data_IF_480026019396
#
_entry.id   IF_480026019396
#
_cell.length_a   1.000
_cell.length_b   1.000
_cell.length_c   1.000
_cell.angle_alpha   90.00
_cell.angle_beta   90.00
_cell.angle_gamma   90.00
#
_symmetry.space_group_name_H-M   'P 1'
#
loop_
_entity.id
_entity.type
_entity.pdbx_description
1 polymer ?
#
# COMPACT_ATOMS: atom_id res chain seq x y z
N UNK A 1 -15.22 -39.34 8.45
CA UNK A 1 -16.52 -38.87 7.52
C UNK A 1 -15.73 -37.97 6.98
N UNK A 2 -15.74 -37.89 5.82
CA UNK A 2 -15.25 -36.68 4.82
C UNK A 2 -16.12 -35.74 4.96
N UNK A 3 -15.73 -34.07 5.89
CA UNK A 3 -16.36 -33.11 5.91
C UNK A 3 -16.99 -33.01 4.26
N UNK A 4 -17.82 -32.29 4.06
CA UNK A 4 -18.92 -31.59 2.54
C UNK A 4 -17.94 -30.68 2.45
N UNK A 5 -18.18 -30.08 1.18
CA UNK A 5 -17.19 -28.81 0.56
C UNK A 5 -17.37 -28.00 1.30
N UNK A 6 -18.92 -27.34 1.66
CA UNK A 6 -18.55 -26.32 2.32
C UNK A 6 -18.31 -26.22 3.82
N UNK A 7 -18.22 -27.34 4.40
CA UNK A 7 -17.62 -27.51 5.78
C UNK A 7 -16.39 -27.46 5.25
N UNK A 8 -15.34 -28.04 4.61
CA UNK A 8 -14.19 -27.62 4.06
C UNK A 8 -13.81 -26.34 3.81
N UNK A 9 -14.58 -25.81 3.05
CA UNK A 9 -13.83 -23.71 2.66
C UNK A 9 -14.64 -23.30 4.27
N UNK A 10 -15.47 -23.19 4.85
CA UNK A 10 -15.68 -22.26 6.21
C UNK A 10 -14.42 -22.91 7.11
N UNK A 11 -13.79 -24.50 6.92
CA UNK A 11 -13.06 -24.86 7.91
C UNK A 11 -11.52 -23.77 7.38
N UNK A 12 -10.94 -23.67 6.31
CA UNK A 12 -9.83 -22.97 5.42
C UNK A 12 -9.95 -22.33 5.58
N UNK A 13 -11.10 -21.16 5.77
CA UNK A 13 -11.04 -19.73 6.09
C UNK A 13 -11.02 -19.66 7.36
N UNK A 14 -11.63 -20.32 8.37
CA UNK A 14 -11.05 -20.00 9.99
C UNK A 14 -9.80 -20.19 9.92
N UNK A 15 -9.20 -21.52 9.35
CA UNK A 15 -7.79 -21.59 9.56
C UNK A 15 -6.99 -20.55 9.38
N UNK A 16 -7.03 -20.07 7.88
CA UNK A 16 -6.41 -18.70 6.98
C UNK A 16 -6.43 -17.71 8.13
N UNK A 17 -7.40 -17.31 9.04
CA UNK A 17 -7.92 -15.91 9.71
C UNK A 17 -7.05 -15.98 11.01
N UNK A 18 -7.01 -17.60 11.25
CA UNK A 18 -5.72 -17.66 12.61
C UNK A 18 -4.44 -17.70 12.39
N UNK A 19 -3.93 -17.80 10.98
CA UNK A 19 -2.64 -17.47 10.67
C UNK A 19 -2.37 -19.06 10.14
N UNK A 20 -3.07 -19.98 10.06
CA UNK A 20 -2.94 -21.49 10.02
C UNK A 20 -2.89 -21.76 8.70
N UNK A 21 -2.29 -20.86 8.33
CA UNK A 21 -1.91 -20.84 6.26
C UNK A 21 -1.56 -22.28 5.63
N UNK A 22 -0.42 -23.64 6.54
CA UNK A 22 -0.59 -24.46 5.92
C UNK A 22 -1.33 -25.50 6.24
N UNK A 23 -2.04 -25.86 7.33
CA UNK A 23 -3.55 -26.22 7.85
C UNK A 23 -4.48 -25.77 7.04
N UNK A 24 -4.79 -24.75 6.65
CA UNK A 24 -5.79 -24.41 5.53
C UNK A 24 -5.24 -25.13 4.21
N UNK A 25 -4.00 -24.71 3.97
CA UNK A 25 -3.48 -25.55 2.28
C UNK A 25 -4.02 -27.28 2.54
N UNK A 26 -3.71 -27.85 3.73
CA UNK A 26 -3.90 -29.54 3.85
C UNK A 26 -5.32 -29.54 3.91
N UNK A 27 -6.46 -28.86 4.67
CA UNK A 27 -7.72 -28.86 4.27
C UNK A 27 -8.33 -28.72 2.90
N UNK A 28 -7.85 -27.50 2.49
CA UNK A 28 -8.18 -27.88 0.53
C UNK A 28 -7.45 -28.42 0.17
N UNK A 29 -6.25 -28.99 0.15
CA UNK A 29 -5.85 -30.17 -0.65
C UNK A 29 -6.03 -31.78 -0.59
N UNK A 30 -7.22 -31.91 0.55
CA UNK A 30 -8.29 -32.84 0.52
C UNK A 30 -9.09 -32.90 -0.28
N UNK A 31 -9.48 -31.83 -1.10
CA UNK A 31 -10.60 -32.07 -2.04
C UNK A 31 -10.21 -32.48 -3.49
N UNK A 32 -11.24 -33.23 -4.26
CA UNK A 32 -10.64 -33.81 -5.74
C UNK A 32 -11.25 -32.77 -6.41
N UNK A 33 -10.88 -31.76 -7.26
CA UNK A 33 -10.99 -31.32 -7.81
C UNK A 33 -12.09 -31.41 -9.17
N UNK A 34 -11.56 -33.04 -9.51
CA UNK A 34 -12.44 -33.87 -10.83
C UNK A 34 -13.63 -34.18 -10.38
N UNK A 35 -14.00 -33.89 -9.30
CA UNK A 35 -15.34 -34.33 -8.83
C UNK A 35 -15.95 -33.01 -8.71
N UNK A 36 -16.33 -31.94 -8.49
CA UNK A 36 -16.39 -30.60 -8.59
C UNK A 36 -17.02 -30.13 -9.83
N UNK A 37 -18.94 -29.24 -9.42
CA UNK A 37 -19.61 -28.79 -10.54
C UNK A 37 -18.02 -27.16 -10.85
N UNK A 38 -18.83 -26.59 -11.81
CA UNK A 38 -17.92 -25.30 -12.08
C UNK A 38 -17.99 -24.47 -10.99
N UNK A 39 -18.84 -24.13 -10.67
CA UNK A 39 -19.30 -23.36 -9.51
C UNK A 39 -18.40 -23.87 -8.07
N UNK A 40 -18.92 -25.18 -7.71
CA UNK A 40 -18.17 -25.28 -6.59
C UNK A 40 -16.29 -25.66 -6.85
N UNK A 41 -16.00 -25.61 -8.20
CA UNK A 41 -14.54 -25.52 -8.49
C UNK A 41 -13.86 -24.08 -8.73
N UNK A 42 -14.81 -23.14 -8.79
CA UNK A 42 -14.65 -21.51 -8.38
C UNK A 42 -14.64 -21.66 -7.07
N UNK A 43 -15.40 -21.86 -6.11
CA UNK A 43 -15.45 -21.55 -4.85
C UNK A 43 -14.41 -22.19 -4.18
N UNK A 44 -13.88 -23.27 -4.62
CA UNK A 44 -12.76 -24.13 -3.58
C UNK A 44 -11.46 -23.30 -4.25
N UNK A 45 -11.24 -23.18 -5.49
CA UNK A 45 -10.11 -22.40 -5.85
C UNK A 45 -9.64 -21.04 -5.84
N UNK A 46 -10.38 -20.45 -5.61
CA UNK A 46 -10.37 -19.08 -5.02
C UNK A 46 -9.51 -18.63 -3.53
N UNK A 47 -10.37 -19.40 -2.93
CA UNK A 47 -9.11 -19.54 -1.57
C UNK A 47 -8.11 -20.13 -1.27
N UNK A 48 -7.86 -21.39 -2.08
CA UNK A 48 -7.05 -22.00 -2.22
C UNK A 48 -5.74 -21.10 -2.54
N UNK A 49 -6.07 -20.00 -3.77
CA UNK A 49 -5.38 -19.66 -4.45
C UNK A 49 -4.65 -18.21 -3.50
N UNK A 50 -6.05 -17.95 -3.05
CA UNK A 50 -5.84 -17.24 -2.04
C UNK A 50 -4.60 -17.18 -0.59
N UNK A 51 -4.79 -18.27 0.24
CA UNK A 51 -3.98 -18.95 0.94
C UNK A 51 -2.69 -19.22 0.19
N UNK A 52 -2.23 -20.18 -1.17
CA UNK A 52 -0.68 -19.71 -1.37
C UNK A 52 -0.34 -18.67 -1.50
N UNK A 53 -1.10 -17.35 -2.01
CA UNK A 53 -0.39 -16.37 -2.26
C UNK A 53 0.03 -15.49 -1.33
N UNK A 54 -0.95 -15.68 -0.42
CA UNK A 54 -0.82 -14.86 1.08
C UNK A 54 -0.18 -15.60 2.30
N UNK A 55 -0.71 -16.50 2.68
CA UNK A 55 -0.14 -17.00 3.74
C UNK A 55 0.91 -18.69 3.76
N UNK A 56 1.66 -18.82 2.50
CA UNK A 56 2.30 -19.57 1.78
C UNK A 56 3.58 -18.94 1.33
N UNK A 57 3.19 -17.76 1.37
CA UNK A 57 4.10 -16.80 0.12
C UNK A 57 4.86 -17.15 -0.76
N UNK A 58 3.62 -17.66 -1.71
CA UNK A 58 4.04 -18.63 -3.18
C UNK A 58 3.36 -17.55 -4.31
N UNK A 59 3.73 -16.73 -4.35
CA UNK A 59 2.39 -15.44 -5.26
C UNK A 59 3.20 -16.13 -6.53
N UNK A 60 4.15 -16.51 -7.09
CA UNK A 60 4.47 -17.45 -8.17
C UNK A 60 3.41 -18.70 -8.63
N UNK A 61 3.44 -19.43 -7.77
CA UNK A 61 2.98 -20.65 -7.41
C UNK A 61 1.11 -20.40 -7.61
N UNK A 62 0.93 -19.53 -7.08
CA UNK A 62 -0.67 -19.08 -7.22
C UNK A 62 -1.28 -18.49 -8.35
N UNK A 63 -0.30 -17.56 -8.87
CA UNK A 63 -0.33 -17.57 -10.51
C UNK A 63 -0.79 -17.93 -11.51
N UNK A 64 0.37 -18.91 -11.63
CA UNK A 64 0.46 -20.34 -11.98
C UNK A 64 -0.96 -21.16 -12.12
N UNK A 65 -1.33 -21.38 -10.58
CA UNK A 65 -2.66 -22.43 -10.27
C UNK A 65 -3.44 -21.63 -11.34
N UNK A 66 -3.43 -20.59 -10.48
CA UNK A 66 -4.86 -19.41 -11.15
C UNK A 66 -5.08 -19.76 -12.78
N UNK A 67 -3.75 -19.03 -13.32
CA UNK A 67 -3.80 -19.12 -15.23
C UNK A 67 -4.32 -20.47 -15.25
N UNK A 68 -4.01 -21.51 -15.08
CA UNK A 68 -3.93 -23.22 -15.61
C UNK A 68 -5.37 -23.64 -15.00
N UNK A 69 -5.86 -22.81 -14.03
CA UNK A 69 -7.81 -22.88 -13.58
C UNK A 69 -8.32 -22.12 -15.09
N UNK A 70 -7.68 -20.66 -15.26
CA UNK A 70 -8.48 -19.85 -16.64
C UNK A 70 -8.72 -20.72 -17.46
N UNK A 71 -7.55 -21.63 -17.93
CA UNK A 71 -7.49 -22.30 -19.34
C UNK A 71 -8.59 -23.35 -19.32
N UNK A 72 -9.24 -23.78 -18.29
CA UNK A 72 -10.52 -24.72 -18.13
C UNK A 72 -11.69 -24.70 -17.55
N UNK A 73 -11.89 -23.53 -17.11
CA UNK A 73 -13.15 -22.88 -17.36
C UNK A 73 -13.80 -22.25 -18.60
N UNK A 74 -15.01 -22.80 -18.42
CA UNK A 74 -15.99 -21.97 -19.85
C UNK A 74 -15.20 -20.41 -19.91
N UNK A 75 -15.94 -19.72 -21.23
CA UNK A 75 -15.99 -18.51 -21.11
C UNK A 75 -17.56 -17.81 -20.35
N UNK A 76 -17.45 -16.74 -19.56
CA UNK A 76 -18.14 -16.05 -18.75
C UNK A 76 -17.53 -15.61 -17.24
N UNK A 77 -18.52 -15.16 -16.50
CA UNK A 77 -18.38 -14.49 -15.20
C UNK A 77 -16.95 -15.14 -14.45
N UNK A 78 -16.55 -16.72 -14.64
CA UNK A 78 -15.49 -17.59 -13.76
C UNK A 78 -14.36 -16.93 -14.42
N UNK A 79 -14.35 -16.53 -15.73
CA UNK A 79 -13.23 -15.73 -16.39
C UNK A 79 -12.56 -14.77 -15.54
N UNK A 80 -13.95 -13.94 -15.65
CA UNK A 80 -13.61 -12.40 -15.03
C UNK A 80 -13.19 -12.35 -13.31
N UNK A 81 -13.69 -13.43 -12.81
CA UNK A 81 -13.47 -13.37 -11.22
C UNK A 81 -11.64 -14.01 -11.29
N UNK A 82 -11.70 -14.34 -12.15
CA UNK A 82 -9.95 -15.20 -12.07
C UNK A 82 -9.01 -14.35 -12.46
N UNK A 83 -9.03 -13.45 -13.41
CA UNK A 83 -8.88 -12.37 -13.66
C UNK A 83 -8.93 -10.90 -13.01
N UNK A 84 -9.85 -11.04 -12.08
CA UNK A 84 -9.73 -9.81 -11.00
C UNK A 84 -8.86 -10.35 -10.13
N UNK A 85 -8.65 -11.61 -9.65
CA UNK A 85 -8.13 -12.33 -8.71
C UNK A 85 -6.42 -12.17 -8.79
N UNK A 86 -6.42 -12.28 -10.27
CA UNK A 86 -4.65 -12.56 -10.81
C UNK A 86 -4.20 -11.26 -11.00
N UNK A 87 -5.44 -9.62 -11.00
CA UNK A 87 -4.66 -8.74 -11.27
C UNK A 87 -4.30 -8.24 -9.62
N UNK A 88 -5.17 -8.53 -8.67
CA UNK A 88 -5.03 -8.41 -7.23
C UNK A 88 -3.64 -9.45 -6.83
N UNK A 89 -3.43 -10.49 -7.08
CA UNK A 89 -2.03 -10.54 -7.43
C UNK A 89 -1.21 -9.93 -7.91
N UNK A 90 -1.39 -9.27 -8.84
CA UNK A 90 -0.10 -8.50 -9.94
C UNK A 90 -0.14 -7.16 -9.09
N UNK A 91 -0.92 -6.85 -8.40
CA UNK A 91 -0.80 -5.44 -7.80
C UNK A 91 -0.15 -5.96 -6.54
N UNK A 92 -0.33 -6.59 -5.44
CA UNK A 92 0.46 -6.95 -4.19
C UNK A 92 2.26 -7.85 -4.93
N UNK A 93 2.44 -8.54 -5.79
CA UNK A 93 3.96 -8.65 -6.47
C UNK A 93 4.22 -7.41 -6.89
N UNK A 94 4.19 -6.57 -7.01
CA UNK A 94 4.48 -4.75 -7.31
C UNK A 94 4.42 -4.73 -8.89
N UNK A 95 3.76 -5.28 -9.46
CA UNK A 95 3.15 -5.29 -11.06
C UNK A 95 2.51 -4.22 -11.57
N UNK A 96 1.74 -3.37 -11.25
CA UNK A 96 0.61 -2.68 -10.78
C UNK A 96 0.16 -2.31 -12.27
N UNK A 97 1.12 -1.89 -13.63
CA UNK A 97 0.91 -1.91 -14.78
C UNK A 97 -0.28 -3.45 -15.13
N UNK A 98 0.47 -4.28 -14.82
CA UNK A 98 0.10 -5.79 -15.04
C UNK A 98 -1.22 -5.60 -14.41
N UNK A 99 -1.76 -4.70 -13.26
CA UNK A 99 -2.79 -5.26 -12.59
C UNK A 99 -3.97 -4.28 -13.12
N UNK A 100 -3.64 -3.29 -13.88
CA UNK A 100 -4.55 -2.35 -14.43
C UNK A 100 -4.27 -2.83 -16.02
N UNK A 101 -4.23 -3.56 -16.67
CA UNK A 101 -4.25 -4.30 -17.88
C UNK A 101 -5.56 -5.45 -17.37
N UNK A 102 -5.30 -5.85 -16.16
CA UNK A 102 -6.20 -7.17 -16.11
C UNK A 102 -7.54 -6.87 -15.82
N UNK A 103 -7.47 -5.29 -14.82
CA UNK A 103 -8.45 -4.43 -14.26
C UNK A 103 -9.20 -3.71 -15.14
N UNK A 104 -8.54 -3.84 -16.15
CA UNK A 104 -9.76 -3.02 -17.45
C UNK A 104 -10.33 -4.00 -18.68
N UNK A 105 -9.40 -5.15 -18.37
CA UNK A 105 -10.00 -6.15 -19.17
C UNK A 105 -11.72 -6.85 -18.54
N UNK A 106 -11.18 -7.09 -17.16
CA UNK A 106 -12.67 -6.85 -16.29
C UNK A 106 -13.61 -6.06 -16.38
N UNK A 107 -13.17 -4.60 -15.96
CA UNK A 107 -14.37 -3.85 -15.97
C UNK A 107 -14.99 -3.46 -17.54
N UNK A 108 -14.57 -3.70 -18.34
CA UNK A 108 -14.83 -3.51 -19.71
C UNK A 108 -15.36 -5.25 -20.13
N UNK A 109 -15.42 -6.18 -19.31
CA UNK A 109 -16.04 -7.08 -19.98
C UNK A 109 -18.03 -7.36 -19.23
N UNK A 110 -18.63 -7.83 -20.48
CA UNK A 110 -20.04 -7.99 -20.53
C UNK A 110 -20.49 -9.01 -18.93
N UNK A 111 -19.36 -9.88 -19.23
CA UNK A 111 -19.85 -11.04 -18.22
C UNK A 111 -19.06 -10.96 -17.13
N UNK A 112 -18.72 -9.90 -16.29
CA UNK A 112 -18.13 -9.59 -14.87
C UNK A 112 -19.34 -9.45 -14.27
N UNK A 113 -19.02 -10.33 -13.07
CA UNK A 113 -19.91 -9.70 -11.66
C UNK A 113 -19.60 -8.94 -11.06
N UNK A 114 -20.66 -8.60 -10.13
CA UNK A 114 -20.60 -7.93 -9.04
C UNK A 114 -19.05 -7.86 -7.89
N UNK A 115 -18.68 -9.74 -7.96
CA UNK A 115 -17.29 -9.72 -7.27
C UNK A 115 -16.19 -9.08 -8.04
N UNK A 116 -16.22 -9.38 -9.32
CA UNK A 116 -15.43 -9.38 -10.03
C UNK A 116 -14.80 -7.94 -10.55
N UNK A 117 -16.36 -6.79 -10.62
CA UNK A 117 -16.24 -5.71 -10.71
C UNK A 117 -15.23 -5.11 -9.14
N UNK A 118 -15.95 -5.52 -8.17
CA UNK A 118 -15.20 -5.38 -7.13
C UNK A 118 -14.03 -5.53 -6.68
N UNK A 119 -13.21 -6.31 -7.32
CA UNK A 119 -12.26 -6.82 -7.17
C UNK A 119 -11.32 -5.80 -7.90
N UNK A 120 -11.34 -5.70 -9.38
CA UNK A 120 -10.66 -4.99 -10.35
C UNK A 120 -11.03 -3.76 -10.24
N UNK A 121 -11.97 -2.77 -9.74
CA UNK A 121 -12.22 -1.37 -9.43
C UNK A 121 -11.64 -1.32 -8.11
N UNK A 122 -11.02 -2.02 -6.96
CA UNK A 122 -10.57 -1.80 -5.71
C UNK A 122 -9.08 -1.92 -6.12
N UNK A 123 -8.47 -2.54 -6.84
CA UNK A 123 -7.25 -2.80 -7.56
C UNK A 123 -6.72 -1.61 -8.29
N UNK A 124 -7.14 -1.20 -9.30
CA UNK A 124 -7.35 -0.31 -10.02
C UNK A 124 -7.03 1.32 -9.52
N UNK A 125 -7.92 1.34 -8.51
CA UNK A 125 -7.82 2.77 -7.66
C UNK A 125 -6.91 2.98 -6.76
N UNK A 126 -6.24 1.48 -6.08
CA UNK A 126 -4.81 1.68 -5.81
C UNK A 126 -3.71 1.77 -6.93
N UNK A 127 -3.50 1.12 -7.95
CA UNK A 127 -2.93 0.87 -8.54
C UNK A 127 -2.72 2.25 -9.41
N UNK A 128 -3.98 2.77 -10.04
CA UNK A 128 -3.79 4.27 -11.23
C UNK A 128 -3.35 5.49 -9.95
N UNK A 129 -3.57 5.40 -8.63
CA UNK A 129 -3.38 6.48 -7.66
C UNK A 129 -1.70 6.43 -7.15
N UNK A 130 -1.26 4.89 -7.15
CA UNK A 130 0.38 4.83 -6.84
C UNK A 130 1.23 5.11 -8.26
N UNK A 131 0.39 4.65 -9.25
CA UNK A 131 1.18 5.17 -11.05
C UNK A 131 0.95 6.72 -11.20
N UNK A 132 0.21 7.79 -10.11
CA UNK A 132 0.40 9.29 -10.47
C UNK A 132 -1.00 9.23 -11.35
N UNK A 133 -1.65 8.81 -11.75
CA UNK A 133 -2.90 9.06 -12.10
C UNK A 133 -4.16 8.86 -11.45
N UNK A 134 -4.57 10.33 -11.33
CA UNK A 134 -5.54 10.24 -10.42
C UNK A 134 -7.23 10.76 -10.69
N UNK A 135 -7.25 11.04 -11.56
CA UNK A 135 -8.68 11.42 -12.27
C UNK A 135 -9.85 10.27 -11.89
N UNK A 136 -9.40 8.99 -12.12
CA UNK A 136 -10.52 8.14 -12.12
C UNK A 136 -10.64 7.18 -10.61
N UNK A 137 -9.90 7.69 -9.73
CA UNK A 137 -9.34 6.77 -8.53
C UNK A 137 -10.86 6.86 -7.64
N UNK A 138 -11.91 8.09 -7.47
CA UNK A 138 -12.89 8.21 -6.98
C UNK A 138 -14.08 7.29 -7.80
N UNK A 139 -14.24 6.90 -9.00
CA UNK A 139 -15.35 6.48 -9.84
C UNK A 139 -14.45 5.17 -9.98
N UNK A 140 -13.31 4.76 -9.56
CA UNK A 140 -13.11 3.35 -9.32
C UNK A 140 -13.35 2.83 -7.86
N UNK A 141 -13.57 3.81 -7.00
CA UNK A 141 -13.57 3.19 -5.62
C UNK A 141 -15.15 3.27 -5.31
N UNK A 142 -15.58 4.15 -6.12
CA UNK A 142 -17.28 4.17 -5.88
C UNK A 142 -18.05 3.05 -6.74
N UNK A 143 -17.16 2.82 -7.94
CA UNK A 143 -17.63 1.41 -8.46
C UNK A 143 -17.71 -0.20 -7.47
N UNK A 144 -16.18 0.14 -6.73
CA UNK A 144 -15.92 -1.20 -6.07
C UNK A 144 -16.80 -1.05 -5.10
N UNK A 145 -17.12 -0.13 -4.14
CA UNK A 145 -18.28 0.01 -3.45
C UNK A 145 -19.69 -0.42 -3.62
N UNK A 146 -20.09 0.15 -4.83
CA UNK A 146 -21.41 -0.31 -5.64
C UNK A 146 -21.92 -1.73 -6.11
N UNK A 147 -20.29 -2.74 -5.87
CA UNK A 147 -20.69 -4.04 -6.22
C UNK A 147 -20.77 -4.61 -4.75
N UNK A 148 -21.24 -3.96 -4.01
CA UNK A 148 -22.33 -4.91 -2.99
C UNK A 148 -21.51 -6.38 -2.02
N UNK A 149 -19.72 -6.30 -2.78
CA UNK A 149 -18.71 -6.70 -1.78
C UNK A 149 -17.65 -6.17 -1.22
N UNK A 150 -17.66 -5.26 -0.29
CA UNK A 150 -16.89 -4.40 0.31
C UNK A 150 -16.25 -5.14 1.29
N UNK A 151 -15.35 -6.17 1.07
CA UNK A 151 -15.09 -7.00 2.44
C UNK A 151 -13.51 -6.00 2.75
N UNK A 152 -12.46 -7.01 2.51
CA UNK A 152 -11.22 -5.97 2.41
C UNK A 152 -10.99 -4.67 1.69
N UNK A 153 -11.26 -4.99 0.42
CA UNK A 153 -11.07 -4.59 -0.84
C UNK A 153 -11.70 -2.81 -0.67
N UNK A 154 -12.65 -2.29 0.29
CA UNK A 154 -12.91 -0.96 0.06
C UNK A 154 -11.76 -0.57 1.01
N UNK A 155 -10.84 -1.03 1.67
CA UNK A 155 -9.70 -0.35 2.28
C UNK A 155 -8.20 -0.14 1.07
N UNK A 156 -8.43 -1.35 0.28
CA UNK A 156 -7.52 -0.87 -1.05
C UNK A 156 -8.26 0.18 -1.89
N UNK A 157 -9.57 0.23 -2.53
CA UNK A 157 -9.99 1.36 -3.24
C UNK A 157 -9.62 3.01 -2.32
N UNK A 158 -9.75 3.00 -0.98
CA UNK A 158 -9.69 3.40 0.00
C UNK A 158 -8.14 3.84 0.22
N UNK A 159 -7.04 3.20 0.40
CA UNK A 159 -5.74 3.83 0.20
C UNK A 159 -5.39 4.44 -1.31
N UNK A 160 -6.36 3.93 -2.18
CA UNK A 160 -6.26 4.81 -3.54
C UNK A 160 -6.37 6.09 -3.21
N UNK A 161 -7.75 6.39 -3.04
CA UNK A 161 -8.33 7.67 -2.75
C UNK A 161 -7.58 8.26 -1.52
N UNK A 162 -6.68 7.94 -0.60
CA UNK A 162 -6.35 8.47 0.25
C UNK A 162 -4.69 9.24 -0.28
N UNK A 163 -4.15 8.06 -1.14
CA UNK A 163 -3.11 8.62 -1.56
C UNK A 163 -2.97 9.56 -2.56
N UNK A 164 -4.53 9.61 -3.04
CA UNK A 164 -4.67 10.46 -4.01
C UNK A 164 -4.88 11.85 -3.85
N UNK A 165 -5.44 12.10 -2.81
CA UNK A 165 -5.45 12.87 -1.65
C UNK A 165 -4.65 13.50 -0.89
N UNK A 166 -3.94 12.79 -0.66
CA UNK A 166 -2.21 13.60 -0.18
C UNK A 166 -1.34 14.45 -0.82
N UNK A 167 -1.50 13.59 -2.26
CA UNK A 167 -0.18 13.93 -2.87
C UNK A 167 -0.92 15.08 -3.52
N UNK A 168 -2.25 15.85 -3.60
CA UNK A 168 -3.22 17.23 -4.35
C UNK A 168 -2.87 17.73 -2.96
N UNK A 169 -2.32 17.61 -1.63
CA UNK A 169 -2.53 18.47 -0.66
C UNK A 169 -3.79 18.53 -0.08
N UNK A 170 -4.55 18.12 -0.53
CA UNK A 170 -6.25 17.39 0.36
C UNK A 170 -6.33 16.82 1.95
N UNK A 171 -5.64 17.35 3.01
CA UNK A 171 -4.92 16.16 4.02
C UNK A 171 -6.59 16.39 4.70
N UNK A 172 -7.18 16.82 4.66
CA UNK A 172 -8.53 17.17 5.64
C UNK A 172 -9.45 16.18 5.13
N UNK A 173 -9.78 16.40 4.12
CA UNK A 173 -10.49 15.18 3.31
C UNK A 173 -9.99 13.80 3.60
N UNK A 174 -8.77 13.02 3.36
CA UNK A 174 -7.73 12.13 3.53
C UNK A 174 -7.87 11.41 4.94
N UNK A 175 -7.74 12.66 5.65
CA UNK A 175 -8.16 12.14 7.32
C UNK A 175 -9.84 11.79 7.72
N UNK A 176 -10.55 12.69 7.12
CA UNK A 176 -12.10 12.16 7.14
C UNK A 176 -12.01 10.93 6.87
N UNK A 177 -11.95 10.52 5.32
CA UNK A 177 -11.99 9.52 4.58
C UNK A 177 -11.38 8.04 5.09
N UNK A 178 -10.37 8.43 6.08
CA UNK A 178 -9.64 7.13 6.69
C UNK A 178 -10.28 7.00 7.97
N UNK A 179 -10.86 8.43 8.55
CA UNK A 179 -11.38 8.06 9.92
C UNK A 179 -12.91 7.27 9.64
N UNK A 180 -13.61 7.87 9.07
CA UNK A 180 -14.93 7.12 8.60
C UNK A 180 -14.59 5.66 8.42
N UNK A 181 -13.67 5.05 7.70
CA UNK A 181 -13.54 3.90 7.73
C UNK A 181 -13.03 3.09 9.10
N UNK A 182 -12.59 3.86 9.93
CA UNK A 182 -12.33 3.33 11.14
C UNK A 182 -13.70 3.06 12.22
N UNK A 183 -14.87 4.50 11.61
CA UNK A 183 -15.97 4.17 12.66
C UNK A 183 -16.65 3.47 12.32
N UNK A 184 -16.72 3.14 10.45
CA UNK A 184 -17.60 2.16 10.14
C UNK A 184 -17.30 0.36 9.94
N UNK A 185 -15.97 0.42 10.44
CA UNK A 185 -15.89 -0.77 11.51
C UNK A 185 -16.45 -1.48 12.46
N UNK A 186 -16.51 -0.82 12.94
CA UNK A 186 -17.25 -0.95 14.92
C UNK A 186 -16.23 -1.62 15.62
N UNK A 187 -14.77 -1.43 14.99
CA UNK A 187 -13.72 -2.50 16.20
C UNK A 187 -13.36 -3.66 15.54
N UNK A 188 -14.31 -4.35 14.33
CA UNK A 188 -14.21 -5.44 14.13
C UNK A 188 -13.12 -5.31 13.67
N UNK A 189 -11.82 -6.88 14.00
CA UNK A 189 -11.00 -7.15 13.55
C UNK A 189 -11.11 -7.64 12.00
N UNK A 190 -10.17 -7.81 10.58
CA UNK A 190 -8.82 -7.35 10.74
C UNK A 190 -9.02 -5.90 10.13
N UNK A 191 -10.65 -5.58 9.96
CA UNK A 191 -10.94 -4.44 9.00
C UNK A 191 -10.67 -3.29 9.84
N UNK A 192 -10.82 -3.40 11.49
CA UNK A 192 -10.41 -1.76 12.31
C UNK A 192 -9.32 -1.53 12.03
N UNK A 193 -8.11 -2.61 12.25
CA UNK A 193 -6.80 -2.78 12.48
C UNK A 193 -6.36 -1.95 10.94
N UNK A 194 -6.77 -2.39 9.49
CA UNK A 194 -6.78 -1.47 8.23
C UNK A 194 -6.99 -0.04 8.18
N UNK A 195 -8.27 0.02 8.49
CA UNK A 195 -8.85 0.90 8.68
C UNK A 195 -8.16 1.97 9.45
N UNK A 196 -7.42 1.93 10.74
CA UNK A 196 -6.38 2.76 11.67
C UNK A 196 -5.25 2.89 11.00
N UNK A 197 -4.31 2.15 9.90
CA UNK A 197 -3.36 2.19 9.26
C UNK A 197 -3.41 2.91 8.37
N UNK A 198 -4.70 3.01 7.70
CA UNK A 198 -4.81 4.59 6.43
C UNK A 198 -5.04 5.88 7.54
N UNK A 199 -5.18 5.64 8.63
CA UNK A 199 -5.36 6.99 9.32
C UNK A 199 -4.17 7.31 9.81
N UNK A 200 -3.29 6.07 10.17
CA UNK A 200 -1.50 6.52 10.67
C UNK A 200 -1.14 6.99 9.31
N UNK A 201 -0.75 6.37 8.05
CA UNK A 201 -0.63 6.71 6.79
C UNK A 201 -0.79 8.39 6.62
N UNK A 202 -1.84 8.92 7.15
CA UNK A 202 -2.30 10.17 6.66
C UNK A 202 -1.84 10.88 7.66
N UNK A 203 -1.18 10.27 9.04
CA UNK A 203 -0.84 11.50 10.22
C UNK A 203 0.68 11.39 9.92
N UNK A 204 0.92 10.72 9.30
CA UNK A 204 2.45 10.56 8.92
C UNK A 204 2.74 11.60 7.73
N UNK A 205 1.71 11.67 7.06
CA UNK A 205 2.18 13.07 5.89
C UNK A 205 1.91 14.18 6.70
N UNK A 206 1.10 14.23 7.25
CA UNK A 206 0.74 15.91 8.08
C UNK A 206 1.76 16.30 9.40
N UNK A 207 2.62 15.02 9.49
CA UNK A 207 3.77 15.29 10.34
C UNK A 207 3.52 15.33 12.17
N UNK A 208 2.76 13.99 12.06
CA UNK A 208 2.54 13.71 13.08
C UNK A 208 2.78 12.37 13.47
N UNK A 209 4.47 11.84 13.48
CA UNK A 209 4.61 10.24 13.82
C UNK A 209 4.25 9.83 15.08
N UNK A 210 4.26 10.73 16.09
CA UNK A 210 4.17 10.16 17.37
C UNK A 210 2.78 9.74 17.11
N UNK A 211 1.56 9.95 16.80
CA UNK A 211 -0.22 9.65 17.05
C UNK A 211 0.15 8.62 16.48
N UNK A 212 0.55 8.43 15.00
CA UNK A 212 1.27 7.33 13.52
C UNK A 212 1.47 6.28 14.50
N UNK A 213 2.83 6.51 15.11
CA UNK A 213 3.37 5.21 16.05
C UNK A 213 2.46 4.72 16.71
N UNK A 214 1.43 5.51 17.42
CA UNK A 214 0.44 4.36 18.70
C UNK A 214 0.18 3.71 17.88
N UNK A 215 -1.05 4.08 16.96
CA UNK A 215 -2.21 3.53 16.25
C UNK A 215 -1.47 2.46 15.67
N UNK A 216 -0.22 2.52 15.10
CA UNK A 216 0.60 1.66 13.82
C UNK A 216 0.68 0.14 15.01
N UNK A 217 1.49 0.69 16.16
CA UNK A 217 1.68 -0.78 17.36
C UNK A 217 0.54 -1.21 17.46
N UNK A 218 -0.42 -1.14 17.55
CA UNK A 218 -2.08 -1.88 17.89
C UNK A 218 -2.57 -2.35 16.60
N UNK A 219 -2.62 -1.46 15.07
CA UNK A 219 -2.40 -2.14 14.12
C UNK A 219 -1.94 -3.36 13.34
N UNK A 220 -0.38 -3.39 13.91
CA UNK A 220 0.64 -3.85 13.64
C UNK A 220 0.48 -5.35 14.01
N UNK A 221 0.20 -5.24 15.48
CA UNK A 221 -0.39 -6.78 16.26
C UNK A 221 -1.22 -7.26 15.83
N UNK A 222 -2.33 -6.99 15.68
CA UNK A 222 -3.65 -7.15 14.96
C UNK A 222 -4.10 -7.41 13.95
N UNK A 223 -3.06 -6.92 12.68
CA UNK A 223 -2.37 -7.94 11.64
C UNK A 223 -1.15 -9.16 11.43
N UNK A 224 -0.78 -9.12 12.32
CA UNK A 224 0.50 -10.19 12.03
C UNK A 224 0.19 -11.36 11.82
N UNK A 225 -1.16 -11.73 12.60
CA UNK A 225 -1.64 -13.47 12.21
C UNK A 225 -2.27 -13.56 11.32
N UNK A 226 -2.41 -12.59 9.89
CA UNK A 226 -3.58 -12.70 9.13
C UNK A 226 -2.92 -12.85 7.80
N UNK A 227 -1.86 -12.50 7.68
CA UNK A 227 -1.15 -12.86 6.38
C UNK A 227 -0.38 -12.42 5.39
N UNK A 228 -1.84 -11.56 5.15
CA UNK A 228 -2.56 -10.45 4.02
C UNK A 228 -0.86 -9.41 3.75
N UNK A 229 -0.72 -8.86 3.15
CA UNK A 229 0.44 -7.48 3.17
C UNK A 229 -0.17 -6.50 3.64
N UNK A 230 -1.43 -5.91 4.19
CA UNK A 230 -1.51 -4.87 5.11
C UNK A 230 -0.29 -4.91 5.98
N UNK A 231 -0.18 -6.46 6.77
CA UNK A 231 0.54 -6.77 8.44
C UNK A 231 2.02 -6.28 8.01
N UNK A 232 2.89 -6.71 7.15
CA UNK A 232 4.29 -6.18 6.45
C UNK A 232 3.96 -4.48 5.93
N UNK A 233 3.03 -4.27 5.48
CA UNK A 233 3.11 -2.47 5.47
C UNK A 233 2.96 -1.82 6.58
N UNK A 234 1.22 -2.39 7.85
CA UNK A 234 1.87 -1.79 9.46
C UNK A 234 3.25 -1.84 9.97
N UNK A 235 3.94 -2.83 9.83
CA UNK A 235 5.48 -2.54 10.13
C UNK A 235 6.64 -2.04 9.97
N UNK A 236 6.11 -1.78 8.26
CA UNK A 236 6.91 -0.42 7.53
C UNK A 236 6.53 0.46 7.94
N UNK A 237 5.74 1.40 7.82
CA UNK A 237 4.99 2.65 8.59
C UNK A 237 4.94 2.58 9.84
N UNK A 238 5.26 1.83 10.96
CA UNK A 238 5.22 1.76 12.24
C UNK A 238 7.14 2.46 12.87
N UNK A 239 7.64 1.29 11.58
CA UNK A 239 9.81 1.89 11.56
C UNK A 239 9.73 3.41 11.17
N UNK A 240 8.82 3.81 10.08
CA UNK A 240 8.79 5.10 9.80
C UNK A 240 8.98 5.90 10.75
N UNK A 241 7.47 5.73 11.38
CA UNK A 241 6.71 6.66 12.49
C UNK A 241 7.69 6.56 13.08
N UNK A 242 8.03 5.64 14.20
CA UNK A 242 8.89 5.71 15.52
C UNK A 242 10.03 6.29 15.14
N UNK A 243 10.88 6.09 13.84
CA UNK A 243 12.30 6.75 13.56
C UNK A 243 11.82 8.35 13.41
N UNK A 244 11.01 8.77 12.60
CA UNK A 244 10.55 10.02 12.51
C UNK A 244 10.19 10.49 13.97
N UNK A 245 9.75 9.92 14.94
CA UNK A 245 9.43 10.76 16.11
C UNK A 245 10.65 10.54 17.33
N UNK A 246 11.86 10.06 16.64
CA UNK A 246 12.85 10.34 17.39
C UNK A 246 13.06 9.26 18.71
N UNK A 247 12.19 8.06 18.66
CA UNK A 247 12.36 6.69 19.31
C UNK A 247 13.40 5.44 19.34
N UNK A 248 14.61 5.89 19.06
CA UNK A 248 16.03 5.76 18.47
C UNK A 248 15.74 4.17 19.12
N UNK A 249 15.91 3.54 20.21
CA UNK A 249 15.95 2.04 20.71
C UNK A 249 15.13 1.31 20.16
N UNK A 250 13.97 2.04 19.84
CA UNK A 250 12.64 1.06 18.76
C UNK A 250 12.76 0.96 17.34
N UNK A 251 13.59 1.77 16.42
CA UNK A 251 13.19 1.80 15.34
C UNK A 251 14.10 1.19 14.88
N UNK A 252 15.29 0.38 15.50
CA UNK A 252 16.23 -0.63 14.49
C UNK A 252 15.50 -1.99 15.04
N UNK A 253 14.80 -1.90 16.37
CA UNK A 253 14.05 -2.96 16.28
C UNK A 253 12.76 -3.64 15.46
N UNK A 254 12.07 -2.50 15.05
CA UNK A 254 10.91 -2.62 14.84
C UNK A 254 11.30 -2.90 12.96
N UNK A 255 12.11 -1.72 12.64
CA UNK A 255 12.51 -2.45 11.02
C UNK A 255 13.20 -3.63 10.80
N UNK A 256 14.01 -4.06 11.59
CA UNK A 256 14.36 -5.43 11.89
C UNK A 256 13.32 -6.62 11.55
N UNK A 257 11.87 -6.15 12.52
CA UNK A 257 10.46 -7.29 11.94
C UNK A 257 9.45 -6.61 10.50
N UNK A 258 9.91 -5.59 10.52
CA UNK A 258 9.68 -4.60 9.14
C UNK A 258 10.04 -5.50 8.02
N UNK A 259 11.77 -5.79 8.15
CA UNK A 259 12.46 -6.58 6.95
C UNK A 259 11.64 -8.02 6.81
N UNK A 260 11.74 -8.83 8.06
CA UNK A 260 11.63 -10.01 8.16
C UNK A 260 10.17 -10.36 7.68
N UNK A 261 9.15 -9.54 8.03
CA UNK A 261 7.78 -9.46 7.26
C UNK A 261 7.54 -9.43 6.02
N UNK A 262 8.64 -8.27 5.38
CA UNK A 262 8.29 -8.21 3.73
C UNK A 262 8.95 -9.36 3.03
N UNK A 263 8.24 -9.87 1.88
CA UNK A 263 8.46 -11.10 0.90
C UNK A 263 8.01 -10.84 -0.36
N UNK A 264 7.96 -11.47 -1.02
CA UNK A 264 7.33 -11.46 -2.27
C UNK A 264 6.04 -10.96 -2.56
N UNK A 265 4.56 -11.58 -1.51
CA UNK A 265 3.87 -11.12 -1.44
C UNK A 265 2.85 -9.67 -1.18
N UNK A 266 3.68 -8.80 -0.68
CA UNK A 266 4.09 -7.52 -0.44
C UNK A 266 4.93 -6.92 -1.01
N UNK A 267 5.71 -6.68 -1.82
CA UNK A 267 6.65 -6.09 -2.98
C UNK A 267 6.05 -4.58 -3.54
N UNK A 268 4.57 -4.23 -3.43
CA UNK A 268 4.06 -3.33 -3.75
C UNK A 268 4.68 -2.01 -2.87
N UNK A 269 5.12 -2.83 -1.69
CA UNK A 269 5.08 -1.43 -0.80
C UNK A 269 6.83 -1.93 -0.43
N UNK A 270 7.74 -2.27 -1.27
CA UNK A 270 8.91 -2.29 -0.98
C UNK A 270 9.77 -1.05 -1.22
N UNK A 271 9.00 0.19 -1.58
CA UNK A 271 9.37 1.66 -1.21
C UNK A 271 9.29 2.16 0.32
N UNK A 272 8.33 1.90 0.55
CA UNK A 272 7.98 1.85 1.87
C UNK A 272 8.76 1.48 3.22
N UNK A 273 9.18 -0.26 2.87
CA UNK A 273 10.12 -0.51 3.70
C UNK A 273 11.77 0.16 3.24
N UNK A 274 11.75 0.87 1.85
CA UNK A 274 12.94 1.73 1.56
C UNK A 274 13.38 3.08 2.92
N UNK A 275 12.12 3.73 2.63
CA UNK A 275 11.45 4.78 3.97
C UNK A 275 11.79 4.67 5.06
N UNK A 276 11.39 3.55 5.40
CA UNK A 276 11.53 2.78 7.01
C UNK A 276 12.92 2.68 7.27
N UNK A 277 13.70 2.48 6.16
CA UNK A 277 15.33 2.05 6.07
C UNK A 277 16.02 3.83 6.36
N UNK A 278 15.19 4.92 5.25
CA UNK A 278 15.72 5.78 5.24
C UNK A 278 16.16 6.90 6.72
N UNK A 279 14.41 7.01 7.05
CA UNK A 279 14.59 7.48 8.60
C UNK A 279 15.16 6.99 9.44
N UNK A 280 15.26 5.30 9.79
CA UNK A 280 15.82 4.53 10.69
C UNK A 280 17.37 5.32 10.31
N UNK A 281 18.15 5.17 9.58
CA UNK A 281 19.52 5.64 9.65
C UNK A 281 19.19 7.50 10.04
N UNK A 282 18.55 8.21 9.22
CA UNK A 282 18.60 9.66 10.25
C UNK A 282 17.72 9.48 11.13
N UNK A 283 17.36 8.48 12.37
CA UNK A 283 17.20 8.63 13.72
C UNK A 283 18.44 8.40 14.39
N UNK A 284 19.16 7.27 13.74
CA UNK A 284 20.80 7.30 13.72
C UNK A 284 21.89 8.83 13.51
N UNK A 285 21.50 9.59 13.45
CA UNK A 285 22.51 10.43 12.68
C UNK A 285 23.54 9.97 11.36
N UNK A 286 23.00 9.06 10.66
CA UNK A 286 23.34 8.72 9.47
C UNK A 286 22.83 9.17 8.57
N UNK A 287 23.18 10.80 8.38
CA UNK A 287 22.71 11.05 6.86
C UNK A 287 22.96 10.76 5.89
N UNK A 288 24.37 10.35 5.21
CA UNK A 288 24.75 9.71 4.03
C UNK A 288 23.90 8.15 3.57
N UNK A 289 23.90 7.36 4.73
CA UNK A 289 22.84 6.60 4.40
C UNK A 289 21.36 6.87 4.64
N UNK A 290 20.68 7.78 4.96
CA UNK A 290 19.49 8.36 5.25
C UNK A 290 19.28 8.75 3.72
N UNK A 291 19.92 9.18 3.19
CA UNK A 291 19.94 9.71 1.88
C UNK A 291 19.84 9.08 0.85
N UNK A 292 21.16 7.95 0.87
CA UNK A 292 21.03 7.06 -0.18
C UNK A 292 19.89 5.84 -0.15
N UNK A 293 19.19 5.27 0.85
CA UNK A 293 17.78 4.42 1.15
C UNK A 293 17.01 5.18 0.87
N UNK A 294 16.47 6.67 0.59
CA UNK A 294 15.42 7.39 0.28
C UNK A 294 15.53 7.43 -1.39
N UNK A 295 16.96 7.24 -1.67
CA UNK A 295 16.84 7.26 -3.22
C UNK A 295 16.44 5.80 -3.99
N UNK A 296 17.21 5.14 -3.22
CA UNK A 296 17.06 3.78 -3.37
C UNK A 296 15.21 3.39 -3.16
N UNK A 297 14.88 3.78 -2.17
CA UNK A 297 12.74 3.95 -2.39
C UNK A 297 12.36 4.21 -3.53
N UNK A 298 13.12 5.90 -4.00
CA UNK A 298 12.51 6.03 -5.18
C UNK A 298 12.63 5.08 -6.50
N UNK A 299 14.12 4.84 -6.61
CA UNK A 299 14.26 3.79 -8.13
C UNK A 299 13.54 2.73 -7.91
N UNK A 300 13.23 1.81 -6.66
CA UNK A 300 12.60 1.45 -6.55
C UNK A 300 10.94 1.44 -6.28
N UNK A 301 10.72 2.39 -6.38
CA UNK A 301 9.12 3.52 -6.98
C UNK A 301 9.16 3.27 -8.43
N UNK A 302 10.09 3.88 -8.99
CA UNK A 302 10.39 4.22 -10.33
C UNK A 302 10.39 2.91 -11.59
N UNK A 303 10.92 1.98 -10.86
CA UNK A 303 11.33 0.22 -11.62
C UNK A 303 9.79 -0.08 -10.90
N UNK A 304 9.28 -0.42 -10.62
CA UNK A 304 7.55 -0.37 -10.39
C UNK A 304 6.53 0.28 -10.95
N UNK A 305 6.76 1.18 -12.41
CA UNK A 305 5.93 2.56 -12.14
C UNK A 305 5.16 3.04 -11.11
N UNK A 306 5.86 2.89 -10.05
CA UNK A 306 4.70 3.80 -8.98
C UNK A 306 5.05 5.31 -8.98
N UNK A 307 4.88 6.08 -9.67
CA UNK A 307 5.14 7.26 -10.11
C UNK A 307 5.23 8.27 -8.69
N UNK A 308 3.92 8.47 -8.11
CA UNK A 308 3.46 9.13 -7.21
C UNK A 308 4.23 8.52 -5.16
N UNK A 309 4.54 7.35 -5.91
CA UNK A 309 5.21 7.20 -4.51
C UNK A 309 6.65 7.10 -4.69
N UNK A 310 7.20 7.43 -5.55
CA UNK A 310 8.78 8.14 -5.96
C UNK A 310 8.84 9.07 -5.87
N UNK A 311 7.57 10.58 -6.03
CA UNK A 311 7.53 11.14 -5.73
C UNK A 311 7.58 11.71 -3.75
N UNK A 312 6.49 10.87 -3.42
CA UNK A 312 6.61 10.74 -1.57
C UNK A 312 8.48 10.32 -1.62
N UNK A 313 9.03 9.90 -1.75
CA UNK A 313 9.90 9.11 -1.51
C UNK A 313 11.19 10.10 -1.85
N UNK A 314 11.41 10.86 -3.22
CA UNK A 314 12.17 11.64 -3.10
C UNK A 314 12.29 12.97 -2.33
N UNK A 315 10.96 13.42 -1.80
CA UNK A 315 10.63 14.34 -1.03
C UNK A 315 11.13 14.22 0.30
N UNK A 316 11.00 12.53 0.93
CA UNK A 316 11.80 12.55 2.23
C UNK A 316 13.34 13.00 1.92
N UNK A 317 13.54 12.27 0.59
CA UNK A 317 15.19 12.46 0.49
C UNK A 317 15.08 14.22 0.36
N UNK A 318 15.33 15.19 0.06
CA UNK A 318 15.10 16.54 0.22
C UNK A 318 14.53 16.94 1.71
N UNK A 319 13.80 16.54 2.49
CA UNK A 319 13.92 16.29 3.88
C UNK A 319 15.02 16.20 4.67
N UNK A 320 15.93 14.88 3.84
CA UNK A 320 17.07 14.79 4.92
C UNK A 320 18.25 15.21 3.80
N UNK A 321 17.64 16.09 3.10
CA UNK A 321 18.98 16.84 2.82
C UNK A 321 19.53 16.37 1.52
N UNK A 322 19.32 16.08 0.78
CA UNK A 322 19.24 15.36 -0.54
C UNK A 322 19.35 16.96 -1.78
N UNK A 323 20.53 16.99 -1.90
CA UNK A 323 20.76 18.55 -2.94
C UNK A 323 20.80 18.28 -4.55
N UNK A 324 20.38 16.25 -4.57
CA UNK A 324 20.71 16.18 -6.14
C UNK A 324 19.38 15.41 -6.58
N UNK A 325 17.91 15.67 -5.72
CA UNK A 325 16.60 15.10 -5.92
C UNK A 325 15.72 15.84 -6.75
N UNK A 326 16.74 17.16 -6.99
CA UNK A 326 15.80 18.32 -7.97
C UNK A 326 15.51 17.70 -9.49
N UNK A 327 17.08 17.26 -9.90
CA UNK A 327 16.65 16.49 -11.09
C UNK A 327 15.72 15.34 -11.78
N UNK A 328 15.68 14.21 -10.39
CA UNK A 328 14.93 13.36 -10.21
C UNK A 328 13.11 14.13 -10.33
N UNK A 329 13.14 14.60 -9.38
CA UNK A 329 11.92 15.48 -9.41
C UNK A 329 10.78 16.04 -10.28
N UNK A 330 11.66 16.65 -11.60
CA UNK A 330 11.94 17.47 -12.30
C UNK A 330 11.31 16.23 -13.04
N UNK A 331 11.96 14.94 -13.66
CA UNK A 331 11.18 14.04 -14.44
C UNK A 331 10.34 12.88 -14.12
N UNK A 332 9.82 13.32 -12.90
CA UNK A 332 8.69 13.13 -12.70
C UNK A 332 7.06 13.25 -13.05
N UNK A 333 7.03 14.14 -13.76
CA UNK A 333 6.00 14.97 -14.48
C UNK A 333 4.84 14.85 -13.93
N UNK A 334 4.57 15.16 -12.63
CA UNK A 334 3.22 14.85 -11.92
C UNK A 334 2.84 16.13 -11.40
N UNK A 335 2.02 16.89 -11.97
CA UNK A 335 1.20 17.48 -11.76
C UNK A 335 0.39 18.08 -10.57
N UNK A 336 0.63 17.70 -9.14
CA UNK A 336 0.26 17.89 -7.67
C UNK A 336 0.72 19.04 -7.49
N UNK A 337 0.18 19.31 -6.81
CA UNK A 337 0.17 20.42 -5.12
C UNK A 337 1.38 20.03 -4.69
N UNK A 338 1.61 18.58 -4.44
CA UNK A 338 2.57 18.23 -3.54
C UNK A 338 4.08 18.30 -4.51
N UNK A 339 3.54 18.19 -5.79
CA UNK A 339 4.71 17.53 -6.84
C UNK A 339 5.10 18.96 -6.85
N UNK A 340 4.79 20.15 -7.17
CA UNK A 340 5.06 21.37 -7.27
C UNK A 340 5.75 21.61 -6.07
N UNK A 341 5.77 21.68 -4.99
CA UNK A 341 6.10 21.92 -3.77
C UNK A 341 7.46 21.49 -3.28
N UNK A 342 6.99 20.29 -3.89
CA UNK A 342 8.87 19.25 -3.83
C UNK A 342 9.85 19.79 -4.79
N UNK A 343 9.58 19.76 -5.95
CA UNK A 343 10.63 20.11 -6.82
C UNK A 343 11.11 21.99 -6.57
N UNK A 344 10.16 22.96 -6.13
CA UNK A 344 10.32 24.14 -5.24
C UNK A 344 11.31 23.97 -4.42
N UNK A 345 11.17 22.64 -3.21
CA UNK A 345 12.01 22.65 -2.14
C UNK A 345 13.17 22.33 -2.47
N UNK A 346 13.14 21.09 -3.69
CA UNK A 346 14.45 20.66 -4.04
C UNK A 346 15.26 21.33 -4.56
N UNK A 347 14.82 22.76 -5.23
CA UNK A 347 15.61 23.71 -6.10
C UNK A 347 16.14 24.59 -5.14
N UNK A 348 15.39 24.95 -4.09
CA UNK A 348 16.07 25.74 -3.02
C UNK A 348 17.01 24.94 -2.26
N UNK A 349 16.60 24.10 -1.73
CA UNK A 349 17.61 23.02 -0.85
C UNK A 349 19.51 23.68 -1.86
N UNK A 350 19.44 23.12 -2.88
CA UNK A 350 20.00 22.86 -3.68
C UNK A 350 20.77 23.95 -4.39
N UNK A 351 20.38 25.30 -4.25
CA UNK A 351 20.67 26.55 -4.28
C UNK A 351 21.13 27.26 -2.67
N UNK A 352 20.93 26.97 -1.81
CA UNK A 352 20.96 27.24 -0.27
C UNK A 352 20.46 28.41 -0.41
N UNK A 353 18.90 28.55 -0.74
CA UNK A 353 18.34 29.64 -0.82
C UNK A 353 17.16 29.60 0.59
N UNK A 354 17.91 30.16 1.50
CA UNK A 354 17.17 30.38 2.99
C UNK A 354 15.89 30.92 2.73
N UNK A 355 15.58 31.57 1.66
CA UNK A 355 14.54 32.78 1.25
C UNK A 355 13.07 31.52 0.64
N UNK A 356 13.79 30.56 -0.30
CA UNK A 356 12.75 30.02 -0.85
C UNK A 356 12.66 28.59 0.18
N UNK A 357 13.30 28.42 0.80
CA UNK A 357 12.71 27.35 1.66
C UNK A 357 12.21 27.76 3.10
N UNK A 358 11.76 29.43 3.24
CA UNK A 358 10.74 29.65 3.87
C UNK A 358 9.62 29.44 3.45
N UNK A 359 9.58 29.92 1.75
CA UNK A 359 8.49 30.66 1.42
C UNK A 359 7.67 28.71 1.11
N UNK A 360 8.82 27.63 0.81
CA UNK A 360 8.34 26.25 0.78
C UNK A 360 7.93 25.64 2.22
N UNK A 361 8.15 25.85 3.02
CA UNK A 361 7.93 26.01 4.51
C UNK A 361 6.76 26.33 4.51
N UNK A 362 6.32 27.61 4.16
CA UNK A 362 4.72 27.95 4.54
C UNK A 362 3.97 27.32 3.35
N UNK A 363 4.65 27.05 2.13
CA UNK A 363 3.17 26.42 1.27
C UNK A 363 2.68 24.92 1.91
N UNK A 364 4.07 24.27 2.55
CA UNK A 364 3.44 22.83 2.96
C UNK A 364 2.59 22.63 4.14
N UNK A 365 3.55 23.75 4.91
CA UNK A 365 1.92 24.44 6.37
C UNK A 365 0.57 24.25 6.32
N UNK A 366 0.60 25.59 4.90
CA UNK A 366 -0.40 25.90 3.95
C UNK A 366 -1.50 24.59 3.92
N UNK A 367 -1.03 23.41 3.44
CA UNK A 367 -1.57 21.96 3.21
C UNK A 367 -1.95 21.27 3.74
N UNK A 368 -0.84 21.55 5.41
CA UNK A 368 -1.09 20.49 6.43
C UNK A 368 -0.02 19.48 6.37
N UNK A 369 1.14 19.53 5.88
CA UNK A 369 2.45 18.83 5.44
C UNK A 369 3.30 19.23 6.95
N UNK A 370 2.51 19.45 7.96
CA UNK A 370 3.59 20.45 9.09
C UNK A 370 4.71 19.78 9.43
N UNK A 371 5.26 18.22 8.99
CA UNK A 371 6.84 18.07 9.15
C UNK A 371 7.46 18.10 8.47
N UNK A 372 6.93 18.34 6.60
CA UNK A 372 7.47 18.61 6.13
C UNK A 372 8.36 19.65 6.14
N UNK A 373 6.84 21.14 6.19
CA UNK A 373 7.10 22.35 6.50
C UNK A 373 8.46 22.53 7.75
N UNK A 374 8.33 22.23 8.64
CA UNK A 374 9.57 21.92 9.91
C UNK A 374 10.29 21.44 9.39
N UNK A 375 11.07 20.60 8.70
CA UNK A 375 11.74 20.27 8.14
C UNK A 375 12.81 21.11 7.22
N UNK A 376 11.97 21.61 5.95
CA UNK A 376 12.03 23.40 5.34
C UNK A 376 12.75 24.60 6.37
N UNK A 377 12.24 24.21 7.05
CA UNK A 377 12.45 25.56 8.46
C UNK A 377 13.78 25.52 8.69
N UNK A 378 14.19 24.38 9.30
CA UNK A 378 15.17 23.77 10.08
C UNK A 378 16.31 24.24 8.66
N UNK A 379 16.50 23.48 7.66
CA UNK A 379 17.26 23.65 6.55
C UNK A 379 17.59 25.10 6.23
N UNK A 380 16.63 25.91 6.11
CA UNK A 380 16.58 27.07 5.96
C UNK A 380 17.87 27.89 7.01
N UNK A 381 17.28 27.69 8.28
CA UNK A 381 18.18 28.36 9.40
C UNK A 381 19.41 27.39 9.04
N UNK A 382 19.98 26.43 8.59
CA UNK A 382 21.12 26.16 8.06
C UNK A 382 22.11 26.67 6.66
N UNK A 383 21.25 27.39 6.06
CA UNK A 383 21.42 27.73 4.93
C UNK A 383 22.04 28.84 5.54
N UNK A 384 21.22 29.76 6.04
CA UNK A 384 21.52 31.50 6.88
C UNK A 384 22.65 31.21 7.54
N UNK A 385 23.10 30.36 8.43
CA UNK A 385 23.93 29.87 9.50
C UNK A 385 25.58 30.43 8.78
N UNK A 386 26.31 31.21 9.32
CA UNK A 386 27.58 31.92 8.69
C UNK A 386 29.24 30.43 8.65
#
# INVERSE_FOLDING_TARGET
MSLSLEATLAKAQELAWQGLGREAADVLAGVDPATLTESELMAWALPRAANQFWMLDEPERATVFLRSLRGRVSPGPAVATLDALLGTFAMNAGSPQRAMELAGAVLGSPDADDQAVGWAAAAAALCTARMGTFTDVEELADRAIAAGHPGLLRFTSAFGQTTALVVSGELDRAQALAQQLVDDAHGAQPAHAIATLLVADVLIARGDPAAAADLLEESAAALAPTGYSWGPLAWMLLARAVAQAGRLADAGRILARAEAKHGLKSMLFAPELGLAKAWTAAARRDGPEAITAARDAARTAERGGQTAVALRALLDAVRLGDTQAADALDRLTIDTVVGRLAVDYARALRARDGAGLLAVSAGFDGIGMAGVAADAARQANDAGGP
#
